data_IF_448687464753
#
_entry.id   IF_448687464753
#
_cell.length_a   1.000
_cell.length_b   1.000
_cell.length_c   1.000
_cell.angle_alpha   90.00
_cell.angle_beta   90.00
_cell.angle_gamma   90.00
#
_symmetry.space_group_name_H-M   'P 1'
#
loop_
_entity.id
_entity.type
_entity.pdbx_description
1 polymer ?
#
# COMPACT_ATOMS: atom_id res chain seq x y z
N UNK A 1 46.87 -0.86 -26.41
CA UNK A 1 45.40 -0.64 -27.36
C UNK A 1 45.89 -1.38 -28.20
N UNK A 2 44.78 -1.88 -28.59
CA UNK A 2 45.10 -3.47 -30.10
C UNK A 2 44.63 -2.62 -30.77
N UNK A 3 45.13 -2.42 -32.24
CA UNK A 3 44.69 -1.92 -33.14
C UNK A 3 43.27 -2.78 -34.16
N UNK A 4 42.57 -2.55 -35.26
CA UNK A 4 40.95 -2.96 -35.15
C UNK A 4 41.87 -4.50 -35.60
N UNK A 5 42.56 -4.85 -36.76
CA UNK A 5 43.45 -5.89 -36.69
C UNK A 5 43.67 -6.78 -36.31
N UNK A 6 44.45 -6.56 -35.12
CA UNK A 6 44.72 -7.02 -33.83
C UNK A 6 43.43 -7.27 -32.95
N UNK A 7 42.86 -7.17 -32.65
CA UNK A 7 41.03 -7.28 -32.27
C UNK A 7 40.46 -8.11 -33.08
N UNK A 8 40.31 -8.19 -34.14
CA UNK A 8 39.79 -9.22 -34.96
C UNK A 8 40.00 -10.34 -35.55
N UNK A 9 41.36 -10.55 -35.30
CA UNK A 9 43.00 -11.33 -35.12
C UNK A 9 42.41 -12.37 -33.76
N UNK A 10 42.33 -11.71 -32.68
CA UNK A 10 42.19 -12.08 -31.38
C UNK A 10 41.53 -13.26 -31.04
N UNK A 11 42.28 -14.10 -30.73
CA UNK A 11 41.55 -15.08 -29.89
C UNK A 11 41.13 -15.59 -28.72
N UNK A 12 42.20 -14.73 -28.13
CA UNK A 12 41.92 -14.83 -26.08
C UNK A 12 40.61 -13.84 -26.23
N UNK A 13 39.89 -13.96 -24.67
CA UNK A 13 38.89 -13.46 -24.63
C UNK A 13 39.29 -11.94 -23.91
N UNK A 14 38.87 -11.17 -24.41
CA UNK A 14 39.10 -9.21 -24.55
C UNK A 14 37.33 -8.51 -23.73
N UNK A 15 38.04 -7.60 -23.06
CA UNK A 15 36.80 -6.76 -22.81
C UNK A 15 36.61 -5.39 -23.71
N UNK A 16 35.68 -5.07 -24.24
CA UNK A 16 35.69 -3.83 -25.11
C UNK A 16 35.11 -2.48 -24.16
N UNK A 17 36.07 -1.41 -24.40
CA UNK A 17 35.95 -0.36 -23.64
C UNK A 17 35.85 0.88 -24.19
N UNK A 18 34.69 1.38 -23.74
CA UNK A 18 34.40 2.48 -24.80
C UNK A 18 34.93 3.31 -23.81
N UNK A 19 35.56 4.65 -24.70
CA UNK A 19 36.66 5.81 -24.24
C UNK A 19 35.66 7.11 -23.50
N UNK A 20 36.48 7.61 -22.94
CA UNK A 20 35.65 8.87 -22.00
C UNK A 20 35.47 9.99 -23.34
N UNK A 21 34.63 10.56 -22.60
CA UNK A 21 34.34 12.12 -23.71
C UNK A 21 35.25 12.98 -23.61
N UNK A 22 35.68 13.37 -24.64
CA UNK A 22 36.38 14.80 -24.39
C UNK A 22 35.89 15.87 -23.76
N UNK A 23 34.56 15.90 -23.83
CA UNK A 23 33.86 17.19 -23.49
C UNK A 23 32.57 16.95 -22.40
N UNK A 24 32.42 17.85 -21.83
CA UNK A 24 31.14 17.72 -20.86
C UNK A 24 29.95 16.93 -20.98
N UNK A 25 29.06 15.77 -20.61
CA UNK A 25 28.01 15.26 -21.01
C UNK A 25 27.18 16.18 -19.87
N UNK A 26 25.97 17.13 -20.78
CA UNK A 26 24.52 17.29 -20.18
C UNK A 26 23.40 17.06 -20.61
N UNK A 27 22.51 16.66 -19.51
CA UNK A 27 21.27 16.45 -19.91
C UNK A 27 20.44 17.28 -18.83
N UNK A 28 19.19 17.36 -19.19
CA UNK A 28 17.53 18.06 -18.63
C UNK A 28 16.97 17.30 -18.05
N UNK A 29 16.81 16.83 -16.18
CA UNK A 29 16.39 15.92 -15.70
C UNK A 29 15.29 16.70 -15.40
N UNK A 30 13.59 16.40 -15.50
CA UNK A 30 12.11 16.53 -15.20
C UNK A 30 12.39 17.06 -13.84
N UNK A 31 12.91 16.16 -13.30
CA UNK A 31 12.72 16.45 -11.33
C UNK A 31 14.22 17.69 -11.00
N UNK A 32 15.50 17.14 -11.39
CA UNK A 32 16.92 17.56 -10.74
C UNK A 32 16.86 19.45 -11.30
N UNK A 33 16.80 19.18 -12.53
CA UNK A 33 16.59 20.25 -13.72
C UNK A 33 18.18 20.02 -14.36
N UNK A 34 18.77 21.50 -14.90
CA UNK A 34 20.19 20.56 -15.69
C UNK A 34 21.08 19.85 -14.54
N UNK A 35 21.95 18.94 -15.29
CA UNK A 35 22.83 17.99 -14.45
C UNK A 35 23.84 18.02 -15.77
N UNK A 36 25.01 18.17 -15.28
CA UNK A 36 26.40 18.30 -16.53
C UNK A 36 27.39 17.01 -15.71
N UNK A 37 28.24 16.68 -16.40
CA UNK A 37 29.10 15.97 -15.68
C UNK A 37 30.74 15.82 -16.70
N UNK A 38 31.30 16.38 -15.80
CA UNK A 38 32.72 16.75 -16.90
C UNK A 38 33.57 15.57 -16.81
N UNK A 39 34.59 15.71 -18.39
CA UNK A 39 35.04 15.12 -18.96
C UNK A 39 36.28 13.69 -17.75
N UNK A 40 36.98 14.76 -16.59
CA UNK A 40 37.19 14.18 -16.11
C UNK A 40 36.49 12.85 -14.46
N UNK A 41 35.17 13.32 -14.73
CA UNK A 41 34.60 12.99 -13.91
C UNK A 41 34.11 11.11 -14.73
N UNK A 42 34.46 11.00 -15.59
CA UNK A 42 33.84 9.83 -16.21
C UNK A 42 35.04 8.97 -16.86
N UNK A 43 35.22 7.63 -16.70
CA UNK A 43 36.20 7.11 -16.80
C UNK A 43 35.90 6.33 -18.29
N UNK A 44 36.98 5.49 -18.95
CA UNK A 44 36.76 4.98 -19.98
C UNK A 44 36.06 3.42 -19.30
N UNK A 45 35.12 3.18 -19.24
CA UNK A 45 33.70 2.02 -18.74
C UNK A 45 34.12 0.90 -19.68
N UNK A 46 33.79 -0.33 -19.16
CA UNK A 46 33.03 -1.71 -19.78
C UNK A 46 32.31 -1.59 -20.69
N UNK A 47 31.76 -1.68 -21.97
CA UNK A 47 30.66 -2.39 -22.43
C UNK A 47 30.36 -3.14 -22.89
N UNK A 48 31.56 -4.47 -22.83
CA UNK A 48 31.02 -6.01 -22.94
C UNK A 48 32.62 -6.39 -22.35
N UNK A 49 32.31 -7.74 -21.83
CA UNK A 49 32.80 -8.54 -20.74
C UNK A 49 33.49 -9.05 -21.59
N UNK A 50 34.53 -9.82 -20.99
CA UNK A 50 35.27 -11.19 -21.65
C UNK A 50 34.42 -12.13 -22.27
N UNK A 51 33.87 -12.74 -21.52
CA UNK A 51 32.38 -13.90 -22.19
C UNK A 51 31.29 -13.41 -22.79
N UNK A 52 31.74 -11.98 -23.45
CA UNK A 52 30.85 -11.58 -24.34
C UNK A 52 29.39 -11.23 -24.34
N UNK A 53 29.29 -10.87 -23.09
CA UNK A 53 27.96 -10.10 -22.43
C UNK A 53 28.24 -8.70 -22.11
N UNK A 54 27.05 -7.98 -22.59
CA UNK A 54 27.00 -6.83 -22.22
C UNK A 54 27.08 -6.43 -20.67
N UNK A 55 27.67 -5.09 -20.64
CA UNK A 55 27.58 -4.71 -19.33
C UNK A 55 26.01 -3.93 -18.81
N UNK A 56 25.38 -3.50 -17.70
CA UNK A 56 24.21 -3.00 -17.59
C UNK A 56 24.36 -1.65 -18.17
N UNK A 57 24.93 -0.82 -18.38
CA UNK A 57 24.82 0.51 -19.30
C UNK A 57 25.01 0.17 -20.94
N UNK A 58 25.22 -0.70 -21.26
CA UNK A 58 25.30 -1.12 -22.64
C UNK A 58 24.12 -1.43 -23.27
N UNK A 59 24.05 -2.80 -22.49
CA UNK A 59 22.78 -2.96 -22.64
C UNK A 59 21.40 -2.21 -22.33
N UNK A 60 20.88 -1.27 -21.25
CA UNK A 60 20.16 -0.46 -21.18
C UNK A 60 20.03 0.61 -22.14
N UNK A 61 21.09 0.92 -22.59
CA UNK A 61 21.51 2.21 -24.00
C UNK A 61 20.74 1.97 -24.89
N UNK A 62 21.31 0.22 -25.40
CA UNK A 62 20.71 -0.29 -26.69
C UNK A 62 19.03 -0.38 -26.76
N UNK A 63 18.71 -1.31 -25.65
CA UNK A 63 17.34 -1.87 -25.48
C UNK A 63 16.74 -0.31 -25.51
N UNK A 64 16.79 0.85 -24.65
CA UNK A 64 16.00 1.89 -24.68
C UNK A 64 16.30 2.25 -26.07
N UNK A 65 17.08 2.63 -26.84
CA UNK A 65 17.55 2.75 -28.39
C UNK A 65 16.46 2.01 -29.31
N UNK A 66 17.08 0.58 -29.22
CA UNK A 66 16.17 0.00 -30.08
C UNK A 66 14.10 -0.19 -29.73
N UNK A 67 13.89 -0.04 -28.81
CA UNK A 67 12.84 -0.08 -28.41
C UNK A 67 11.78 1.46 -28.53
N UNK A 68 12.76 2.76 -28.75
CA UNK A 68 12.09 3.62 -29.10
C UNK A 68 11.81 4.62 -27.97
N UNK A 69 12.19 3.91 -26.59
CA UNK A 69 12.02 4.66 -25.48
C UNK A 69 12.44 6.07 -25.51
N UNK A 70 11.30 6.91 -24.90
CA UNK A 70 11.39 8.52 -25.30
C UNK A 70 11.38 9.07 -23.94
N UNK A 71 11.13 8.52 -22.77
CA UNK A 71 11.24 8.98 -21.30
C UNK A 71 11.39 7.85 -20.45
N UNK A 72 12.32 7.92 -19.52
CA UNK A 72 13.12 7.12 -18.66
C UNK A 72 12.84 7.87 -17.34
N UNK A 73 12.01 7.23 -16.05
CA UNK A 73 11.35 7.55 -14.93
C UNK A 73 12.34 6.52 -14.20
N UNK A 74 12.87 7.08 -13.03
CA UNK A 74 13.79 5.65 -11.97
C UNK A 74 14.44 6.21 -11.23
N UNK A 75 14.73 5.74 -10.24
CA UNK A 75 15.62 6.24 -8.65
C UNK A 75 16.43 7.15 -8.88
N UNK A 76 17.28 8.19 -8.35
CA UNK A 76 18.45 8.61 -8.54
C UNK A 76 19.51 8.43 -7.98
N UNK A 77 19.61 6.52 -8.19
CA UNK A 77 20.50 5.93 -8.03
C UNK A 77 21.09 5.92 -9.02
N UNK A 78 20.31 6.26 -9.85
CA UNK A 78 21.12 5.86 -11.33
C UNK A 78 21.28 6.94 -12.02
N UNK A 79 21.45 8.16 -11.64
CA UNK A 79 21.47 9.62 -11.99
C UNK A 79 23.28 9.42 -12.75
N UNK A 80 23.93 8.60 -12.39
CA UNK A 80 25.45 8.95 -12.91
C UNK A 80 25.74 7.56 -13.62
N UNK A 81 24.48 6.93 -13.87
CA UNK A 81 24.32 6.28 -15.71
C UNK A 81 24.08 6.43 -16.49
N UNK A 82 23.20 7.94 -16.26
CA UNK A 82 22.66 8.43 -17.43
C UNK A 82 23.73 9.13 -18.29
N UNK A 83 24.77 9.74 -18.36
CA UNK A 83 25.68 10.63 -18.58
C UNK A 83 26.47 9.42 -19.53
N UNK A 84 26.78 8.07 -19.43
CA UNK A 84 27.37 6.71 -19.88
C UNK A 84 26.68 5.92 -20.48
N UNK A 85 25.69 6.13 -20.50
CA UNK A 85 24.39 5.38 -21.57
C UNK A 85 24.18 6.62 -22.42
N UNK A 86 23.45 7.98 -22.63
CA UNK A 86 23.45 8.98 -23.39
C UNK A 86 24.87 8.88 -24.20
N UNK A 87 26.38 8.81 -24.00
CA UNK A 87 27.71 8.55 -24.14
C UNK A 87 27.41 7.29 -25.38
N UNK A 88 27.18 5.85 -24.95
CA UNK A 88 27.13 4.75 -25.83
C UNK A 88 26.20 5.45 -27.02
N UNK A 89 25.15 5.85 -27.05
CA UNK A 89 24.20 5.95 -27.90
C UNK A 89 24.70 6.89 -28.83
N UNK A 90 25.21 8.11 -28.63
CA UNK A 90 26.01 9.56 -29.03
C UNK A 90 27.35 8.54 -30.04
N UNK A 91 28.01 7.61 -28.99
CA UNK A 91 28.70 6.64 -30.09
C UNK A 91 28.55 5.57 -31.13
N UNK A 92 27.34 5.17 -31.04
CA UNK A 92 26.68 4.57 -31.75
C UNK A 92 25.39 5.08 -33.01
N UNK A 93 25.87 6.37 -32.78
CA UNK A 93 24.98 7.42 -33.74
C UNK A 93 23.78 7.65 -33.84
N UNK A 94 23.64 7.53 -32.46
CA UNK A 94 21.92 7.62 -31.78
C UNK A 94 21.78 9.07 -31.69
N UNK A 95 20.60 9.94 -32.69
CA UNK A 95 20.56 11.02 -32.88
C UNK A 95 19.09 11.50 -32.20
N UNK A 96 18.33 10.38 -31.82
CA UNK A 96 16.83 10.65 -30.69
C UNK A 96 17.35 11.11 -29.82
N UNK A 97 16.19 11.88 -28.84
CA UNK A 97 16.24 12.43 -27.50
C UNK A 97 15.59 11.82 -26.36
N UNK A 98 15.93 11.45 -25.45
CA UNK A 98 15.44 10.49 -24.35
C UNK A 98 15.49 11.40 -23.32
N UNK A 99 14.14 11.87 -22.82
CA UNK A 99 14.17 12.48 -21.66
C UNK A 99 13.81 11.80 -20.62
N UNK A 100 14.40 12.51 -18.80
CA UNK A 100 15.12 11.68 -17.92
C UNK A 100 13.77 12.52 -16.39
N UNK A 101 13.55 11.63 -15.73
CA UNK A 101 13.18 11.85 -14.46
C UNK A 101 13.84 11.01 -13.62
N UNK A 102 14.56 11.73 -12.37
CA UNK A 102 14.96 10.80 -11.35
C UNK A 102 14.49 10.85 -9.71
N UNK A 103 14.12 9.78 -9.60
CA UNK A 103 13.03 10.00 -8.63
C UNK A 103 13.96 10.47 -7.28
N UNK A 104 13.74 10.67 -6.25
CA UNK A 104 14.27 10.77 -5.12
C UNK A 104 14.18 9.82 -4.54
N UNK A 105 14.91 9.25 -3.47
CA UNK A 105 15.29 7.85 -2.57
C UNK A 105 13.82 8.54 -1.50
N UNK A 106 13.46 6.68 -1.26
CA UNK A 106 12.41 6.96 -0.09
C UNK A 106 13.44 6.10 1.36
N UNK A 107 13.10 6.84 2.73
CA UNK A 107 13.62 7.19 3.29
C UNK A 107 12.77 6.33 4.50
N UNK A 108 13.44 5.58 5.36
CA UNK A 108 12.40 4.82 6.44
C UNK A 108 12.41 5.70 7.67
N UNK A 109 11.89 5.20 8.84
CA UNK A 109 11.60 6.47 9.73
C UNK A 109 13.02 7.01 10.62
N UNK A 110 13.88 5.21 10.38
CA UNK A 110 15.42 6.23 10.90
C UNK A 110 16.24 7.38 10.26
N UNK A 111 15.76 7.89 8.76
CA UNK A 111 16.35 8.45 7.58
C UNK A 111 17.07 7.69 7.29
N UNK A 112 17.43 6.42 7.09
CA UNK A 112 18.08 5.43 6.18
C UNK A 112 17.15 5.33 4.75
N UNK A 113 18.12 5.12 3.66
CA UNK A 113 17.37 4.35 2.47
C UNK A 113 16.43 2.95 2.84
N UNK A 114 15.58 3.11 2.25
CA UNK A 114 14.74 1.77 2.43
C UNK A 114 15.00 0.63 1.46
N UNK A 115 15.46 0.04 2.52
CA UNK A 115 16.34 -1.50 1.85
C UNK A 115 14.89 -2.51 1.10
N UNK A 116 15.58 -3.15 -0.17
CA UNK A 116 14.91 -4.23 -0.49
C UNK A 116 14.53 -5.12 0.91
N UNK A 117 15.44 -5.64 1.72
CA UNK A 117 14.99 -6.61 2.40
C UNK A 117 14.29 -6.17 3.53
N UNK A 118 14.13 -4.68 4.03
CA UNK A 118 12.94 -4.71 4.75
C UNK A 118 11.63 -4.89 4.21
N UNK A 119 10.63 -5.64 4.92
CA UNK A 119 9.64 -5.96 4.11
C UNK A 119 8.58 -4.89 3.78
N UNK A 120 8.33 -4.11 4.67
CA UNK A 120 7.86 -2.65 4.85
C UNK A 120 7.95 -1.76 3.14
N UNK A 121 9.08 -2.31 2.44
CA UNK A 121 9.84 -1.82 1.59
C UNK A 121 9.42 -2.10 0.22
N UNK A 122 8.32 -3.13 0.29
CA UNK A 122 8.23 -3.91 -1.19
C UNK A 122 6.05 -3.63 -1.09
N UNK A 123 6.04 -3.54 -2.10
CA UNK A 123 4.39 -2.79 -2.77
C UNK A 123 3.30 -4.20 -2.56
N UNK A 124 4.29 -5.39 -2.67
CA UNK A 124 4.19 -6.99 -2.43
C UNK A 124 3.50 -7.07 -1.32
N UNK A 125 4.43 -6.35 -0.43
CA UNK A 125 4.55 -6.86 1.21
C UNK A 125 3.00 -6.22 1.40
N UNK A 126 2.98 -4.86 1.37
CA UNK A 126 1.93 -3.91 1.18
C UNK A 126 1.03 -4.61 1.20
N UNK A 127 0.07 -4.70 -0.23
CA UNK A 127 -0.82 -5.89 -0.43
C UNK A 127 -1.08 -6.98 0.30
N UNK A 128 0.01 -7.66 0.53
CA UNK A 128 -0.16 -9.53 1.86
C UNK A 128 -0.67 -8.05 2.84
N UNK A 129 0.30 -7.47 3.48
CA UNK A 129 -0.32 -7.02 4.93
C UNK A 129 -1.71 -6.59 4.74
N UNK A 130 -2.20 -6.03 3.96
CA UNK A 130 -4.00 -5.86 4.08
C UNK A 130 -4.09 -4.29 3.39
N UNK A 131 -3.10 -3.45 2.79
CA UNK A 131 -3.49 -1.98 1.88
C UNK A 131 -4.16 -2.61 1.23
N UNK A 132 -5.11 -1.62 0.38
CA UNK A 132 -6.02 -1.46 -0.68
C UNK A 132 -4.47 -0.92 -1.52
N UNK A 133 -4.59 -1.60 -2.99
CA UNK A 133 -3.67 -1.20 -4.02
C UNK A 133 -3.95 0.47 -4.55
N UNK A 134 -5.63 1.18 -4.33
CA UNK A 134 -5.53 2.58 -4.09
C UNK A 134 -5.07 3.08 -3.22
N UNK A 135 -5.06 2.61 -1.99
CA UNK A 135 -5.04 3.75 -1.04
C UNK A 135 -2.85 3.81 -1.48
N UNK A 136 -2.46 2.27 -1.51
CA UNK A 136 -0.62 2.11 -1.78
C UNK A 136 -0.61 3.30 -3.35
N UNK A 137 -1.44 3.54 -4.08
CA UNK A 137 -1.18 4.24 -5.45
C UNK A 137 -1.74 5.57 -4.92
N UNK A 138 -2.34 6.21 -4.17
CA UNK A 138 -2.40 7.61 -3.31
C UNK A 138 -1.21 7.66 -2.48
N UNK A 139 -0.88 7.20 -1.63
CA UNK A 139 0.27 7.51 -1.11
C UNK A 139 1.22 7.46 -1.36
N UNK A 140 2.14 6.79 -2.47
CA UNK A 140 3.01 6.66 -3.41
C UNK A 140 2.98 8.25 -4.33
N UNK A 141 1.84 8.66 -4.14
CA UNK A 141 1.85 9.90 -5.09
C UNK A 141 2.04 10.89 -4.36
N UNK A 142 1.68 10.74 -2.87
CA UNK A 142 1.81 12.02 -1.84
C UNK A 142 3.23 11.92 -1.61
N UNK A 143 3.88 10.96 -1.64
CA UNK A 143 5.65 11.16 -1.33
C UNK A 143 6.03 11.61 -2.07
N UNK A 144 6.67 13.20 -1.10
CA UNK A 144 7.66 14.28 -2.55
C UNK A 144 6.56 14.71 -2.54
N UNK A 145 5.12 15.02 -3.22
CA UNK A 145 4.31 15.98 -3.86
C UNK A 145 3.56 16.89 -3.13
N UNK A 146 2.78 17.97 -3.28
CA UNK A 146 2.05 18.50 -2.90
C UNK A 146 1.00 18.66 -3.56
N UNK A 147 0.08 17.98 -2.97
CA UNK A 147 -1.24 17.22 -3.62
C UNK A 147 -2.31 18.23 -3.32
N UNK A 148 -3.42 18.73 -3.86
CA UNK A 148 -4.31 19.70 -3.52
C UNK A 148 -5.20 19.13 -2.24
N UNK A 149 -5.48 17.50 -2.44
CA UNK A 149 -6.17 16.80 -0.87
C UNK A 149 -5.32 15.76 -0.38
N UNK A 150 -5.22 15.43 0.23
CA UNK A 150 -4.76 13.56 1.08
C UNK A 150 -5.15 12.39 0.46
N UNK A 151 -7.00 12.83 0.27
CA UNK A 151 -7.49 11.33 -0.03
C UNK A 151 -8.17 11.65 -1.45
N UNK A 152 -7.60 10.63 -2.81
CA UNK A 152 -7.86 10.82 -4.23
C UNK A 152 -7.31 9.66 -4.68
N UNK A 153 -8.82 9.74 -5.45
CA UNK A 153 -8.80 8.14 -7.16
C UNK A 153 -7.78 8.66 -7.42
N UNK A 154 -7.26 7.49 -8.37
CA UNK A 154 -6.29 7.87 -9.46
C UNK A 154 -6.62 8.44 -10.93
N UNK A 155 -8.26 8.70 -10.96
CA UNK A 155 -8.66 9.62 -12.06
C UNK A 155 -8.72 10.66 -11.52
N UNK A 156 -8.74 11.39 -10.19
CA UNK A 156 -8.55 12.56 -9.92
C UNK A 156 -6.72 12.90 -9.89
N UNK A 157 -6.19 11.64 -9.61
CA UNK A 157 -4.40 11.89 -9.94
C UNK A 157 -4.52 12.66 -11.04
N UNK A 158 -4.59 11.59 -11.93
CA UNK A 158 -4.34 11.77 -13.59
C UNK A 158 -4.51 13.56 -13.89
N UNK A 159 -5.32 14.40 -13.21
CA UNK A 159 -6.08 15.66 -13.42
C UNK A 159 -4.89 16.89 -12.76
N UNK A 160 -3.92 16.22 -11.52
CA UNK A 160 -3.39 17.09 -11.22
C UNK A 160 -2.17 16.33 -10.85
N UNK A 161 -1.32 15.50 -11.62
CA UNK A 161 -0.35 15.02 -11.18
C UNK A 161 0.59 15.66 -12.27
N UNK A 162 1.59 15.85 -11.98
CA UNK A 162 2.85 16.86 -12.66
C UNK A 162 4.57 16.72 -11.84
N UNK A 163 4.87 15.55 -13.44
CA UNK A 163 6.23 14.78 -12.70
C UNK A 163 7.53 15.86 -12.42
N UNK A 164 7.53 17.12 -12.68
CA UNK A 164 8.16 18.02 -12.36
C UNK A 164 8.01 19.38 -11.50
N UNK A 165 6.68 18.81 -10.62
CA UNK A 165 6.52 19.24 -9.43
C UNK A 165 6.65 18.73 -8.49
N UNK A 166 7.68 17.06 -8.42
CA UNK A 166 8.20 15.92 -7.34
C UNK A 166 8.89 16.91 -6.67
N UNK A 167 8.98 16.70 -5.76
CA UNK A 167 10.34 17.13 -4.18
C UNK A 167 11.51 16.77 -4.91
N UNK A 168 12.38 17.19 -4.99
CA UNK A 168 14.15 17.04 -5.39
C UNK A 168 14.55 16.49 -4.28
N UNK A 169 14.17 16.38 -3.21
CA UNK A 169 14.46 15.88 -1.97
C UNK A 169 13.80 14.29 -1.31
N UNK A 170 14.54 13.45 -0.35
CA UNK A 170 14.07 12.62 -0.09
C UNK A 170 12.77 12.24 0.55
N UNK A 171 11.91 11.76 0.54
CA UNK A 171 10.82 11.58 1.06
C UNK A 171 10.57 10.61 2.36
N UNK A 172 10.49 10.80 3.57
CA UNK A 172 10.41 9.48 4.63
C UNK A 172 8.92 9.00 4.79
N UNK A 173 8.85 7.41 4.48
CA UNK A 173 7.82 6.55 4.75
C UNK A 173 7.10 6.57 6.03
N UNK A 174 5.82 6.61 6.15
CA UNK A 174 5.19 6.99 7.06
C UNK A 174 3.99 6.06 6.85
N UNK A 175 4.14 5.04 7.82
CA UNK A 175 3.19 3.92 7.92
C UNK A 175 2.04 4.44 8.56
N UNK A 176 1.90 5.43 9.26
CA UNK A 176 0.62 5.54 10.19
C UNK A 176 -0.28 6.71 9.10
N UNK A 177 0.46 7.71 8.42
CA UNK A 177 -0.08 8.04 7.14
C UNK A 177 -0.06 7.27 5.90
N UNK A 178 -0.16 6.21 5.72
CA UNK A 178 -0.47 4.64 4.91
C UNK A 178 -2.00 4.03 5.08
N UNK A 179 -1.67 4.05 6.34
CA UNK A 179 -2.81 3.37 7.37
C UNK A 179 -3.88 4.35 7.58
N UNK A 180 -4.20 5.56 7.39
CA UNK A 180 -4.89 6.63 7.35
C UNK A 180 -5.59 6.47 6.00
N UNK A 181 -4.69 6.83 5.19
CA UNK A 181 -5.27 7.15 3.75
C UNK A 181 -6.12 5.63 3.74
N UNK A 182 -5.26 4.34 3.82
CA UNK A 182 -6.45 2.82 3.73
C UNK A 182 -7.66 3.07 4.34
N UNK A 183 -7.58 3.89 5.30
CA UNK A 183 -9.15 3.50 6.21
C UNK A 183 -10.39 4.77 5.31
N UNK A 184 -9.54 6.18 4.85
CA UNK A 184 -10.23 6.73 4.18
C UNK A 184 -10.83 6.31 2.79
N UNK A 185 -9.69 5.54 1.43
CA UNK A 185 -10.05 4.40 0.77
C UNK A 185 -11.38 3.42 1.23
N UNK A 186 -10.92 2.79 1.91
CA UNK A 186 -12.00 1.71 2.59
C UNK A 186 -13.64 2.44 2.58
N UNK A 187 -13.54 3.77 3.34
CA UNK A 187 -14.78 4.49 3.55
C UNK A 187 -15.40 4.91 2.64
N UNK A 188 -14.49 5.19 1.39
CA UNK A 188 -15.12 5.64 0.04
C UNK A 188 -15.45 4.55 -0.47
N UNK A 189 -14.98 3.18 -0.34
CA UNK A 189 -15.64 2.47 -1.56
C UNK A 189 -16.70 1.74 -1.34
N UNK A 190 -17.28 1.30 -2.52
CA UNK A 190 -18.67 0.84 -2.55
C UNK A 190 -19.01 -0.46 -2.08
N UNK A 191 -19.93 -0.61 -1.68
CA UNK A 191 -20.18 -2.37 -1.03
C UNK A 191 -20.02 -3.06 -1.71
N UNK A 192 -20.10 -3.17 -3.19
CA UNK A 192 -19.19 -4.10 -4.08
C UNK A 192 -17.99 -4.52 -4.07
N UNK A 193 -17.43 -3.48 -4.43
CA UNK A 193 -15.97 -2.93 -3.63
C UNK A 193 -15.48 -3.53 -2.92
N UNK A 194 -16.21 -3.44 -1.55
CA UNK A 194 -15.51 -4.20 -0.21
C UNK A 194 -15.88 -5.35 -0.38
N UNK A 195 -17.16 -5.68 -0.96
CA UNK A 195 -17.58 -7.45 -0.79
C UNK A 195 -15.81 -8.12 -1.44
N UNK A 196 -15.70 -7.80 -2.71
CA UNK A 196 -14.61 -8.05 -3.90
C UNK A 196 -13.22 -8.09 -2.58
N UNK A 197 -12.46 -7.43 -2.03
CA UNK A 197 -11.47 -6.87 -1.30
C UNK A 197 -11.43 -7.89 -0.31
N UNK A 198 -12.95 -7.89 0.53
CA UNK A 198 -13.01 -8.96 2.21
C UNK A 198 -13.16 -10.31 1.73
N UNK A 199 -13.80 -10.49 0.48
CA UNK A 199 -14.03 -11.70 0.48
C UNK A 199 -15.77 -12.10 1.20
N UNK A 200 -16.33 -11.03 1.45
CA UNK A 200 -17.39 -11.43 2.44
C UNK A 200 -18.46 -10.52 1.25
N UNK A 201 -19.82 -10.94 1.76
CA UNK A 201 -20.94 -10.63 1.42
C UNK A 201 -21.00 -8.75 1.52
N UNK A 202 -22.01 -8.19 0.20
CA UNK A 202 -21.99 -7.06 0.36
C UNK A 202 -22.77 -6.50 2.13
N UNK A 203 -23.89 -7.03 2.15
CA UNK A 203 -24.49 -6.56 3.58
C UNK A 203 -23.08 -6.13 4.43
N UNK A 204 -22.23 -6.89 4.28
CA UNK A 204 -21.23 -6.21 5.20
C UNK A 204 -20.54 -5.23 5.50
N UNK A 205 -20.48 -4.29 4.32
CA UNK A 205 -20.20 -3.42 3.91
C UNK A 205 -20.24 -2.42 5.06
N UNK A 206 -21.34 -2.01 5.25
CA UNK A 206 -21.55 -1.19 6.77
C UNK A 206 -20.57 -1.37 7.98
N UNK A 207 -20.25 -2.89 8.27
CA UNK A 207 -19.90 -3.10 9.30
C UNK A 207 -18.47 -3.17 8.85
N UNK A 208 -17.99 -3.36 7.98
CA UNK A 208 -16.65 -2.75 7.68
C UNK A 208 -16.42 -1.52 7.43
N UNK A 209 -17.43 -0.49 7.37
CA UNK A 209 -16.86 0.61 7.36
C UNK A 209 -16.38 1.60 8.67
N UNK A 210 -17.44 0.84 9.66
CA UNK A 210 -17.28 1.23 10.72
C UNK A 210 -16.45 0.73 11.77
N UNK A 211 -15.39 -0.67 11.30
CA UNK A 211 -14.61 -0.96 12.23
C UNK A 211 -13.45 -0.44 11.84
N UNK A 212 -13.47 0.76 10.62
CA UNK A 212 -12.58 2.02 10.43
C UNK A 212 -11.79 2.49 11.38
N UNK A 213 -12.78 3.09 12.88
CA UNK A 213 -12.24 3.53 13.64
C UNK A 213 -11.23 2.76 14.65
N UNK A 214 -10.86 1.36 14.38
CA UNK A 214 -10.34 0.38 14.94
C UNK A 214 -9.26 -0.27 14.69
N UNK A 215 -9.22 -0.23 13.30
CA UNK A 215 -8.39 -0.95 12.39
C UNK A 215 -8.45 -0.62 11.12
N UNK A 216 -6.97 -0.53 10.71
CA UNK A 216 -6.54 0.16 9.07
C UNK A 216 -6.46 -1.07 7.83
N UNK A 217 -6.46 -1.72 8.23
CA UNK A 217 -6.30 -2.87 7.41
C UNK A 217 -6.89 -4.40 7.11
N UNK A 218 -7.17 -4.92 5.84
CA UNK A 218 -8.20 -5.96 6.03
C UNK A 218 -8.27 -7.19 6.77
N UNK A 219 -6.60 -7.64 7.43
CA UNK A 219 -6.76 -8.98 8.31
C UNK A 219 -7.79 -8.42 9.24
N UNK A 220 -7.18 -7.16 9.41
CA UNK A 220 -7.66 -7.08 11.09
C UNK A 220 -9.22 -6.66 11.06
N UNK A 221 -9.86 -6.17 9.85
CA UNK A 221 -11.00 -5.50 10.26
C UNK A 221 -12.17 -7.22 10.15
N UNK A 222 -11.40 -8.02 8.95
CA UNK A 222 -11.94 -9.49 8.76
C UNK A 222 -12.16 -9.76 10.45
N UNK A 223 -10.99 -9.93 11.13
CA UNK A 223 -11.03 -10.61 12.51
C UNK A 223 -12.12 -10.12 13.41
N UNK A 224 -12.12 -8.65 13.05
CA UNK A 224 -13.37 -7.73 13.87
C UNK A 224 -14.75 -8.23 13.71
N UNK A 225 -14.75 -8.93 12.36
CA UNK A 225 -16.15 -9.08 11.60
C UNK A 225 -16.20 -10.41 11.89
N UNK A 226 -15.43 -11.63 12.07
CA UNK A 226 -15.21 -13.56 12.43
C UNK A 226 -15.54 -12.86 13.79
N UNK A 227 -15.19 -12.74 15.05
CA UNK A 227 -15.39 -12.62 16.13
C UNK A 227 -16.81 -12.00 16.45
N UNK A 228 -17.19 -11.34 15.94
CA UNK A 228 -18.92 -11.03 15.53
C UNK A 228 -20.02 -12.11 15.48
N UNK A 229 -19.35 -12.92 14.21
CA UNK A 229 -19.73 -14.27 13.69
C UNK A 229 -19.38 -15.40 14.13
N UNK A 230 -18.63 -15.76 14.45
CA UNK A 230 -18.07 -16.92 14.94
C UNK A 230 -18.20 -17.09 16.15
N UNK A 231 -17.80 -18.75 16.97
CA UNK A 231 -17.80 -19.10 18.18
C UNK A 231 -17.13 -18.18 19.46
N UNK A 232 -17.60 -17.86 20.82
CA UNK A 232 -17.31 -16.77 21.18
C UNK A 232 -16.64 -17.62 22.17
N UNK A 233 -15.78 -17.15 23.06
CA UNK A 233 -15.49 -17.35 24.65
C UNK A 233 -15.73 -16.69 25.66
N UNK A 234 -16.57 -16.65 26.38
CA UNK A 234 -17.29 -15.78 26.98
C UNK A 234 -16.30 -16.75 28.54
N UNK A 235 -15.95 -15.50 29.47
CA UNK A 235 -15.38 -15.50 30.42
C UNK A 235 -16.61 -16.23 31.42
N UNK A 236 -15.41 -17.18 32.00
CA UNK A 236 -16.75 -17.95 33.30
C UNK A 236 -17.41 -17.44 34.30
N UNK A 237 -17.01 -16.18 34.54
CA UNK A 237 -17.64 -15.28 35.54
C UNK A 237 -18.80 -14.28 34.66
N UNK A 238 -19.04 -14.57 33.23
CA UNK A 238 -20.21 -13.81 32.77
C UNK A 238 -21.10 -15.32 32.19
N UNK A 239 -20.78 -16.62 32.89
CA UNK A 239 -21.24 -17.59 31.60
C UNK A 239 -22.68 -17.60 32.11
N UNK A 240 -23.36 -17.68 33.21
CA UNK A 240 -24.56 -17.36 33.47
C UNK A 240 -25.65 -16.58 33.12
N UNK A 241 -24.64 -15.34 33.22
CA UNK A 241 -25.66 -14.23 32.39
C UNK A 241 -25.66 -13.90 31.17
N UNK A 242 -24.68 -14.41 30.46
CA UNK A 242 -24.64 -14.48 28.90
C UNK A 242 -25.74 -15.23 28.67
N UNK A 243 -25.90 -16.68 29.50
CA UNK A 243 -27.17 -17.84 29.08
C UNK A 243 -28.32 -17.13 29.17
N UNK A 244 -28.76 -16.56 29.90
CA UNK A 244 -29.48 -16.15 30.22
C UNK A 244 -30.30 -15.05 29.44
N UNK A 245 -29.15 -13.72 29.01
CA UNK A 245 -29.69 -12.95 28.33
C UNK A 245 -29.51 -13.41 26.63
N UNK A 246 -29.07 -14.63 25.76
CA UNK A 246 -28.97 -15.41 24.54
C UNK A 246 -30.65 -15.90 24.91
N UNK A 247 -31.10 -16.44 26.00
CA UNK A 247 -32.77 -17.00 25.89
C UNK A 247 -33.30 -15.93 25.89
N UNK A 248 -32.97 -14.91 26.79
CA UNK A 248 -34.06 -13.68 26.33
C UNK A 248 -34.36 -13.34 25.37
N UNK A 249 -33.02 -12.82 24.40
CA UNK A 249 -33.09 -12.00 22.87
C UNK A 249 -33.53 -13.41 22.15
N UNK A 250 -33.32 -14.61 22.21
CA UNK A 250 -34.14 -15.32 21.60
C UNK A 250 -35.97 -15.29 21.48
N UNK A 251 -35.90 -15.10 22.63
CA UNK A 251 -37.33 -14.71 22.96
C UNK A 251 -37.84 -13.53 22.84
N UNK A 252 -37.47 -12.73 22.71
CA UNK A 252 -37.42 -11.17 22.21
C UNK A 252 -37.96 -11.77 20.61
N UNK A 253 -36.65 -12.21 20.09
CA UNK A 253 -36.64 -12.03 18.55
C UNK A 253 -38.03 -13.04 18.14
N UNK A 254 -38.49 -13.69 18.75
CA UNK A 254 -39.44 -14.71 18.38
C UNK A 254 -41.11 -14.34 18.97
N UNK A 255 -41.45 -13.28 19.65
CA UNK A 255 -42.24 -12.41 19.98
C UNK A 255 -42.62 -11.11 19.19
N UNK A 256 -42.21 -9.97 19.23
CA UNK A 256 -42.00 -8.75 19.21
C UNK A 256 -40.78 -8.32 17.97
N UNK A 257 -39.70 -9.62 17.98
CA UNK A 257 -38.69 -8.66 17.03
C UNK A 257 -38.04 -7.85 17.57
N UNK A 258 -36.43 -8.14 17.38
CA UNK A 258 -35.54 -6.82 17.70
C UNK A 258 -35.81 -5.24 17.87
N UNK A 259 -36.27 -4.29 18.74
CA UNK A 259 -36.47 -2.80 19.04
C UNK A 259 -35.77 -2.10 17.89
N UNK A 260 -35.94 -1.51 17.42
CA UNK A 260 -34.69 -0.69 16.48
C UNK A 260 -33.77 0.20 17.50
N UNK A 261 -33.70 0.83 18.61
CA UNK A 261 -32.91 1.66 19.39
C UNK A 261 -31.77 0.51 20.10
N UNK A 262 -31.32 0.51 20.21
CA UNK A 262 -29.56 -0.12 21.35
C UNK A 262 -30.61 0.00 22.78
N UNK A 263 -31.34 1.53 22.99
CA UNK A 263 -31.67 1.65 24.82
C UNK A 263 -32.33 0.66 25.02
N UNK A 264 -33.45 0.66 23.85
CA UNK A 264 -34.94 0.09 24.06
C UNK A 264 -34.44 -1.54 24.06
N UNK A 265 -33.90 -2.10 23.47
CA UNK A 265 -33.31 -3.49 23.11
C UNK A 265 -32.86 -3.62 24.82
N UNK A 266 -31.74 -3.24 24.88
CA UNK A 266 -31.10 -2.92 26.39
C UNK A 266 -32.21 -3.19 27.95
N UNK A 267 -32.93 -2.27 27.36
CA UNK A 267 -34.08 -1.95 28.43
C UNK A 267 -35.21 -2.74 28.88
N UNK A 268 -35.69 -3.25 27.64
CA UNK A 268 -36.23 -4.60 27.57
C UNK A 268 -35.50 -6.15 28.14
N UNK A 269 -33.87 -6.49 28.17
CA UNK A 269 -33.60 -7.06 28.47
C UNK A 269 -33.04 -7.08 29.95
N UNK A 270 -32.83 -5.23 29.95
CA UNK A 270 -32.74 -5.75 31.72
C UNK A 270 -34.02 -5.70 32.68
N UNK A 271 -35.08 -5.78 31.92
CA UNK A 271 -36.87 -6.24 32.38
C UNK A 271 -36.73 -7.54 32.57
N UNK A 272 -36.41 -8.26 31.59
CA UNK A 272 -36.69 -9.91 31.53
C UNK A 272 -35.61 -10.59 32.20
N UNK A 273 -34.19 -10.24 32.27
CA UNK A 273 -34.09 -11.04 33.31
C UNK A 273 -33.06 -10.06 34.83
N UNK A 274 -33.70 -9.03 35.16
CA UNK A 274 -33.43 -8.29 35.91
C UNK A 274 -31.99 -7.57 36.25
N UNK A 275 -31.18 -7.91 35.21
CA UNK A 275 -29.89 -7.26 35.29
C UNK A 275 -29.86 -5.79 34.77
N UNK A 276 -28.51 -4.87 35.73
CA UNK A 276 -28.25 -4.05 35.23
C UNK A 276 -27.33 -3.58 35.21
N UNK A 277 -26.30 -2.15 34.77
CA UNK A 277 -25.04 -1.76 35.02
C UNK A 277 -24.09 -2.85 34.47
N UNK A 278 -23.13 -3.07 35.10
CA UNK A 278 -22.10 -3.89 34.75
C UNK A 278 -22.31 -5.52 33.89
N UNK A 279 -22.53 -6.08 35.43
CA UNK A 279 -23.84 -7.40 34.76
C UNK A 279 -24.55 -7.58 33.59
N UNK A 280 -25.19 -6.77 33.33
CA UNK A 280 -25.76 -6.73 31.99
C UNK A 280 -25.08 -6.82 30.88
N UNK A 281 -23.75 -5.33 30.60
CA UNK A 281 -23.51 -4.82 29.59
C UNK A 281 -21.90 -5.33 29.25
N UNK A 282 -21.13 -6.43 30.17
CA UNK A 282 -20.07 -6.75 29.96
C UNK A 282 -20.84 -8.87 29.50
N UNK A 283 -21.55 -9.23 29.89
CA UNK A 283 -22.08 -10.32 28.80
C UNK A 283 -22.67 -10.20 27.64
N UNK A 284 -23.70 -9.52 27.65
CA UNK A 284 -24.01 -8.74 25.94
C UNK A 284 -23.08 -8.20 25.35
N UNK A 285 -21.68 -7.37 25.84
CA UNK A 285 -20.79 -7.12 25.00
C UNK A 285 -19.96 -8.77 24.40
N UNK A 286 -19.79 -9.58 25.62
CA UNK A 286 -19.33 -10.77 24.96
C UNK A 286 -19.95 -11.44 23.87
N UNK A 287 -21.62 -11.64 24.16
CA UNK A 287 -22.27 -12.23 23.40
C UNK A 287 -22.65 -11.63 21.80
N UNK A 288 -22.61 -10.36 21.87
CA UNK A 288 -22.81 -9.96 20.18
C UNK A 288 -20.97 -9.64 19.61
N UNK A 289 -19.81 -9.63 20.38
CA UNK A 289 -18.92 -9.32 19.64
C UNK A 289 -18.04 -9.98 19.41
N UNK A 290 -17.79 -10.80 21.01
CA UNK A 290 -16.60 -12.25 21.28
C UNK A 290 -15.55 -11.27 22.21
N UNK A 291 -15.80 -10.11 22.47
CA UNK A 291 -14.67 -9.01 22.98
C UNK A 291 -15.05 -8.44 24.13
N UNK A 292 -13.81 -8.10 25.25
CA UNK A 292 -14.73 -7.09 26.55
C UNK A 292 -14.35 -6.00 25.69
N UNK A 293 -13.32 -5.84 25.05
CA UNK A 293 -13.33 -3.90 24.31
C UNK A 293 -13.79 -3.99 22.69
N UNK A 294 -14.16 -2.52 22.74
CA UNK A 294 -14.44 -2.53 21.25
C UNK A 294 -15.02 -1.14 21.19
N UNK A 295 -15.84 -0.57 20.35
CA UNK A 295 -16.39 0.46 19.63
C UNK A 295 -18.23 0.54 20.57
N UNK A 296 -18.78 1.36 21.08
CA UNK A 296 -20.02 1.19 21.40
C UNK A 296 -20.75 0.33 20.82
N UNK A 297 -21.53 -0.16 21.94
CA UNK A 297 -22.76 -1.17 21.86
C UNK A 297 -24.00 -0.14 20.45
N UNK A 298 -23.98 1.08 21.02
CA UNK A 298 -25.17 1.53 20.46
C UNK A 298 -24.86 2.30 18.92
N UNK A 299 -24.19 1.81 18.54
CA UNK A 299 -23.11 2.33 17.37
C UNK A 299 -23.33 1.01 16.55
N UNK A 300 -22.69 -0.26 17.00
CA UNK A 300 -22.70 -1.34 16.56
C UNK A 300 -24.12 -2.06 16.22
N UNK A 301 -25.08 -2.22 17.24
CA UNK A 301 -26.04 -2.51 17.20
C UNK A 301 -26.87 -2.28 16.31
N UNK A 302 -27.34 -1.13 15.25
CA UNK A 302 -27.62 -0.84 14.21
C UNK A 302 -27.44 -2.14 13.30
N UNK A 303 -26.14 -2.20 12.81
CA UNK A 303 -25.45 -3.04 11.36
C UNK A 303 -25.70 -4.21 11.91
N UNK A 304 -25.78 -5.07 13.38
CA UNK A 304 -25.75 -6.54 13.62
C UNK A 304 -27.28 -6.50 13.90
N UNK A 305 -28.42 -5.79 13.69
CA UNK A 305 -29.65 -5.83 14.70
C UNK A 305 -30.22 -7.09 13.77
N UNK A 306 -30.25 -6.88 12.31
CA UNK A 306 -30.66 -8.17 11.60
C UNK A 306 -30.55 -9.61 11.63
N UNK A 307 -29.15 -9.70 12.18
CA UNK A 307 -28.28 -11.04 12.31
C UNK A 307 -28.14 -11.56 13.62
N UNK A 308 -28.95 -11.11 15.07
CA UNK A 308 -28.93 -11.39 16.07
C UNK A 308 -28.78 -12.55 16.47
N UNK A 309 -29.66 -13.51 15.81
CA UNK A 309 -30.23 -15.06 15.23
C UNK A 309 -29.07 -15.41 14.92
N UNK A 310 -28.03 -15.07 14.04
CA UNK A 310 -26.94 -15.89 13.53
C UNK A 310 -26.06 -15.63 14.45
N UNK A 311 -25.61 -14.42 14.75
CA UNK A 311 -24.65 -14.36 15.98
C UNK A 311 -25.23 -15.20 16.96
N UNK A 312 -26.22 -15.27 18.05
CA UNK A 312 -26.41 -15.94 19.05
C UNK A 312 -25.90 -17.55 18.95
N UNK A 313 -26.64 -17.91 17.23
CA UNK A 313 -26.62 -19.53 17.06
C UNK A 313 -24.88 -19.91 16.78
N UNK A 314 -23.64 -18.87 16.58
CA UNK A 314 -23.03 -18.92 16.77
C UNK A 314 -21.88 -19.18 17.96
N UNK A 315 -22.85 -18.81 18.76
CA UNK A 315 -22.21 -19.12 20.30
C UNK A 315 -22.87 -20.10 20.73
N UNK A 316 -22.02 -21.27 20.99
CA UNK A 316 -21.94 -22.88 21.47
C UNK A 316 -21.15 -22.77 23.15
#
# INVERSE_FOLDING_TARGET
HLSDEEVLGCEKPFTIRLKKPDHALEFTDAIKGRIAFEPQNIDSFVIMRADKTPTYNFACACDDMMQGVSFVIRGEDHVSNTPKQNWIRQSLGYNGEIKYAHLPIILNSEGKKMSKREDSSSVKWLLQSGYLPEAIANYLILLGNKTPREVFSMDEAVEFFNIAKISKSPAKFDEDKLAFINREHIKRASEQRLAELFELEPKFAPLIKFYTQEASLIPQIKEKIAAIYGAKDIPQEWAAQAQALREAILNLLSSNGAPMEFNDFKAALSQAINLKGKSLFMPLRFLLTGAPHGPELSELYPLIRADLKEILDATK
#
